data_IF_318783356402
#
_entry.id   IF_318783356402
#
_cell.length_a   1.000
_cell.length_b   1.000
_cell.length_c   1.000
_cell.angle_alpha   90.00
_cell.angle_beta   90.00
_cell.angle_gamma   90.00
#
_symmetry.space_group_name_H-M   'P 1'
#
loop_
_entity.id
_entity.type
_entity.pdbx_description
1 polymer ?
#
# COMPACT_ATOMS: atom_id res chain seq x y z
N UNK A 1 0.19 0.03 -17.75
CA UNK A 1 0.82 0.94 -16.96
C UNK A 1 0.53 0.42 -15.39
N UNK A 2 1.69 -0.68 -14.72
CA UNK A 2 0.61 -0.59 -13.45
C UNK A 2 0.98 0.49 -12.82
N UNK A 3 0.28 0.63 -11.25
CA UNK A 3 0.85 1.51 -10.38
C UNK A 3 2.19 1.34 -9.24
N UNK A 4 2.68 2.27 -9.35
CA UNK A 4 3.88 1.96 -8.01
C UNK A 4 2.63 1.83 -6.59
N UNK A 5 2.87 0.30 -5.87
CA UNK A 5 2.53 0.24 -4.35
C UNK A 5 3.66 0.68 -3.80
N UNK A 6 3.03 1.20 -2.75
CA UNK A 6 3.69 1.30 -1.12
C UNK A 6 3.19 0.07 -0.24
N UNK A 7 3.40 -0.71 0.23
CA UNK A 7 2.74 -1.51 1.41
C UNK A 7 3.61 -1.26 2.45
N UNK A 8 2.98 -0.46 3.47
CA UNK A 8 3.11 -0.41 4.76
C UNK A 8 2.63 -1.32 5.84
N UNK A 9 3.62 -1.87 6.86
CA UNK A 9 3.36 -2.83 7.88
C UNK A 9 4.41 -3.20 8.80
N UNK A 10 4.51 -4.16 9.66
CA UNK A 10 4.94 -4.43 10.92
C UNK A 10 6.26 -4.93 11.10
N UNK A 11 6.17 -6.01 9.92
CA UNK A 11 7.33 -6.95 9.66
C UNK A 11 7.99 -6.93 8.77
N UNK A 12 9.22 -6.55 8.64
CA UNK A 12 10.16 -6.55 7.18
C UNK A 12 10.29 -7.77 6.24
N UNK A 13 10.26 -8.86 6.83
CA UNK A 13 10.60 -10.26 6.63
C UNK A 13 9.13 -10.76 5.44
N UNK A 14 7.64 -10.33 6.62
CA UNK A 14 6.77 -10.67 6.00
C UNK A 14 6.60 -9.59 4.86
N UNK A 15 6.25 -8.61 4.71
CA UNK A 15 6.56 -7.47 3.46
C UNK A 15 7.02 -8.11 2.37
N UNK A 16 8.59 -8.35 2.73
CA UNK A 16 9.21 -8.53 1.20
C UNK A 16 8.94 -10.04 0.61
N UNK A 17 8.20 -10.61 1.47
CA UNK A 17 7.89 -12.38 0.89
C UNK A 17 6.11 -11.82 0.05
N UNK A 18 5.74 -11.16 0.61
CA UNK A 18 4.20 -10.13 0.06
C UNK A 18 4.73 -9.62 -1.48
N UNK A 19 5.84 -8.66 -1.51
CA UNK A 19 6.29 -8.26 -2.46
C UNK A 19 6.92 -9.16 -3.68
N UNK A 20 7.69 -9.78 -3.33
CA UNK A 20 8.15 -11.05 -4.11
C UNK A 20 6.45 -12.20 -4.90
N UNK A 21 5.72 -12.53 -4.00
CA UNK A 21 4.62 -12.72 -4.49
C UNK A 21 3.74 -11.95 -5.59
N UNK A 22 3.71 -11.16 -4.88
CA UNK A 22 3.07 -9.88 -5.84
C UNK A 22 3.59 -9.45 -6.93
N UNK A 23 5.01 -9.14 -7.08
CA UNK A 23 5.50 -9.40 -8.43
C UNK A 23 5.41 -10.46 -9.56
N UNK A 24 5.58 -11.33 -9.16
CA UNK A 24 5.28 -12.88 -9.58
C UNK A 24 3.57 -12.36 -10.67
N UNK A 25 2.86 -11.82 -10.18
CA UNK A 25 1.79 -11.47 -10.80
C UNK A 25 1.88 -9.89 -11.79
N UNK A 26 3.08 -9.54 -11.80
CA UNK A 26 3.74 -8.45 -12.51
C UNK A 26 3.21 -6.96 -11.86
N UNK A 27 3.21 -7.01 -10.63
CA UNK A 27 2.78 -5.98 -9.83
C UNK A 27 4.12 -4.83 -9.60
N UNK A 28 4.08 -3.37 -9.69
CA UNK A 28 5.10 -2.57 -9.38
C UNK A 28 5.03 -2.55 -7.74
N UNK A 29 5.55 -3.13 -7.34
CA UNK A 29 5.76 -3.33 -5.49
C UNK A 29 6.86 -2.73 -4.72
N UNK A 30 6.97 -2.16 -3.73
CA UNK A 30 7.77 -1.42 -2.54
C UNK A 30 7.17 -1.82 -1.32
N UNK A 31 7.86 -1.73 -0.19
CA UNK A 31 7.62 -2.01 0.93
C UNK A 31 8.24 -1.13 2.42
N UNK A 32 7.95 -0.42 3.24
CA UNK A 32 8.28 0.00 4.43
C UNK A 32 7.87 -0.31 5.37
N UNK A 33 8.46 -0.51 6.72
CA UNK A 33 8.16 -0.60 8.24
C UNK A 33 8.21 0.18 8.79
N UNK A 34 8.84 1.82 8.80
CA UNK A 34 9.21 2.69 10.01
C UNK A 34 9.16 4.07 9.13
N UNK A 35 9.07 5.03 10.38
CA UNK A 35 8.20 6.22 9.45
C UNK A 35 9.69 7.23 9.00
N UNK A 36 10.75 6.95 9.25
CA UNK A 36 11.77 7.75 8.20
C UNK A 36 11.75 6.37 6.95
N UNK A 37 11.91 5.21 7.18
CA UNK A 37 11.69 4.43 5.54
C UNK A 37 10.22 4.74 4.41
N UNK A 38 9.06 4.74 5.15
CA UNK A 38 7.89 5.63 4.41
C UNK A 38 8.25 6.86 4.04
N UNK A 39 9.12 7.88 4.69
CA UNK A 39 9.10 9.27 4.13
C UNK A 39 9.96 8.92 2.64
N UNK A 40 10.96 8.24 3.34
CA UNK A 40 12.19 7.93 1.45
C UNK A 40 11.40 7.47 0.41
N UNK A 41 10.68 6.44 1.12
CA UNK A 41 10.26 5.62 -0.16
C UNK A 41 8.88 7.18 -1.18
N UNK A 42 8.69 7.98 -0.23
CA UNK A 42 7.31 8.67 -0.78
C UNK A 42 7.90 9.65 -1.20
N UNK A 43 9.35 9.79 -1.28
CA UNK A 43 10.20 11.45 -1.64
C UNK A 43 10.61 10.38 -2.98
N UNK A 44 11.22 9.54 -3.04
CA UNK A 44 12.31 9.03 -4.08
C UNK A 44 11.16 8.29 -5.13
N UNK A 45 10.05 7.61 -4.59
CA UNK A 45 9.80 6.74 -5.65
C UNK A 45 8.61 6.88 -6.04
N UNK A 46 7.66 7.71 -5.18
CA UNK A 46 6.54 8.94 -5.76
C UNK A 46 5.56 8.06 -5.95
N UNK A 47 5.22 6.70 -4.92
CA UNK A 47 3.78 5.52 -5.39
C UNK A 47 2.74 6.32 -5.59
N UNK A 48 1.30 5.79 -6.49
CA UNK A 48 0.79 6.00 -6.84
C UNK A 48 -0.62 5.47 -5.83
N UNK A 49 -0.52 5.10 -4.67
CA UNK A 49 -1.10 5.08 -3.75
C UNK A 49 -0.45 3.85 -2.80
N UNK A 50 -0.45 3.88 -1.33
CA UNK A 50 -0.50 3.23 -0.48
C UNK A 50 -1.18 2.33 0.21
N UNK A 51 -0.50 1.12 0.76
CA UNK A 51 -1.61 0.04 1.24
C UNK A 51 -1.03 -0.54 2.37
N UNK A 52 -1.76 0.37 3.91
CA UNK A 52 -1.96 0.01 4.81
C UNK A 52 -2.08 -1.61 5.59
N UNK A 53 -1.14 -2.16 5.84
CA UNK A 53 -1.26 -3.86 6.40
C UNK A 53 -2.33 -3.79 7.25
N UNK A 54 -3.08 -5.50 7.23
CA UNK A 54 -4.04 -5.65 8.50
C UNK A 54 -3.66 -5.65 9.75
N UNK A 55 -2.00 -5.78 10.37
CA UNK A 55 -1.52 -6.21 11.51
C UNK A 55 -1.53 -5.16 12.26
N UNK A 56 -1.49 -3.64 11.95
CA UNK A 56 -1.45 -2.33 12.29
C UNK A 56 -2.86 -2.65 13.71
N UNK A 57 -2.67 -1.75 14.64
CA UNK A 57 -3.30 -1.53 15.79
C UNK A 57 -4.20 -0.46 14.79
N UNK A 58 -6.11 -0.14 15.58
CA UNK A 58 -6.42 1.56 14.85
C UNK A 58 -5.54 2.24 15.16
N UNK A 59 -5.32 2.48 16.49
CA UNK A 59 -4.63 3.73 16.58
C UNK A 59 -3.06 3.84 16.06
N UNK A 60 -1.97 2.98 15.92
CA UNK A 60 -1.14 3.13 14.86
C UNK A 60 -1.73 3.45 13.38
N UNK A 61 -2.89 2.89 12.61
CA UNK A 61 -3.38 3.31 11.68
C UNK A 61 -3.89 5.00 11.68
N UNK A 62 -4.92 5.49 12.72
CA UNK A 62 -4.82 6.38 12.37
C UNK A 62 -3.38 7.65 12.83
N UNK A 63 -2.25 7.35 13.34
CA UNK A 63 -1.38 7.86 13.56
C UNK A 63 -0.58 8.22 11.72
N UNK A 64 -0.43 7.06 11.70
CA UNK A 64 -0.08 6.50 10.19
C UNK A 64 -0.75 7.45 9.38
N UNK A 65 -1.74 7.47 8.95
CA UNK A 65 -2.43 7.89 8.05
C UNK A 65 -2.70 9.72 8.32
N UNK A 66 -2.52 10.07 9.43
CA UNK A 66 -2.24 11.41 9.81
C UNK A 66 -1.01 12.07 9.25
N UNK A 67 -0.02 11.08 9.64
CA UNK A 67 1.78 11.03 8.92
C UNK A 67 1.43 11.25 7.44
N UNK A 68 1.11 9.96 7.00
CA UNK A 68 1.43 10.07 5.72
C UNK A 68 0.46 11.31 4.68
N UNK A 69 -0.68 11.92 5.17
CA UNK A 69 -1.12 13.05 4.89
C UNK A 69 -0.30 14.30 5.05
N UNK A 70 0.18 14.16 6.24
CA UNK A 70 1.40 15.82 6.44
C UNK A 70 2.38 15.87 5.79
N UNK A 71 2.47 14.47 4.82
CA UNK A 71 3.83 14.25 4.26
C UNK A 71 3.25 14.85 2.81
N UNK A 72 2.50 14.15 2.27
CA UNK A 72 1.83 14.37 0.39
C UNK A 72 0.14 14.63 0.82
N UNK A 73 -0.01 15.46 0.77
CA UNK A 73 -1.79 15.91 0.64
C UNK A 73 -1.87 15.42 -0.84
N UNK A 74 -3.39 14.59 -0.46
CA UNK A 74 -4.09 13.64 -1.64
C UNK A 74 -2.92 12.63 -1.96
N UNK A 75 -2.25 12.00 -1.37
CA UNK A 75 -2.24 10.70 -1.40
C UNK A 75 -2.79 9.34 -0.85
N UNK A 76 -3.33 8.68 -1.66
CA UNK A 76 -4.49 7.89 -2.24
C UNK A 76 -3.77 6.46 -1.06
N UNK A 77 -4.53 6.59 0.13
CA UNK A 77 -4.36 5.25 1.09
C UNK A 77 -5.33 4.39 1.24
N UNK A 78 -5.55 3.16 1.34
CA UNK A 78 -6.03 2.02 1.47
C UNK A 78 -5.45 1.26 2.40
N UNK A 79 -6.64 1.05 3.42
CA UNK A 79 -6.80 0.30 4.69
C UNK A 79 -7.39 -0.73 4.56
N UNK A 80 -6.36 -2.17 4.23
CA UNK A 80 -6.72 -3.35 5.02
C UNK A 80 -7.79 -3.68 6.05
N UNK A 81 -8.65 -4.17 4.94
CA UNK A 81 -9.85 -4.91 6.19
C UNK A 81 -9.29 -5.82 7.48
N UNK A 82 -10.08 -4.97 8.36
CA UNK A 82 -9.64 -6.26 10.05
C UNK A 82 -10.57 -7.78 9.75
N UNK A 83 -9.74 -8.20 9.99
CA UNK A 83 -10.67 -9.52 10.06
C UNK A 83 -10.13 -10.19 11.69
N UNK A 84 -10.68 -11.09 11.54
CA UNK A 84 -11.15 -12.04 13.12
C UNK A 84 -9.39 -12.35 12.98
N UNK A 85 -8.89 -12.85 12.16
CA UNK A 85 -7.74 -13.60 12.11
C UNK A 85 -6.65 -12.88 10.80
N UNK A 86 -6.30 -12.32 11.03
CA UNK A 86 -5.58 -11.47 10.01
C UNK A 86 -4.94 -12.23 9.69
N UNK A 87 -4.50 -12.28 8.23
CA UNK A 87 -3.56 -13.48 7.57
C UNK A 87 -2.39 -11.93 7.21
N UNK A 88 -1.12 -12.29 6.87
CA UNK A 88 -0.66 -11.41 6.03
C UNK A 88 -0.42 -11.22 4.22
N UNK A 89 -1.08 -12.78 4.07
CA UNK A 89 -1.52 -13.52 2.59
C UNK A 89 -2.67 -12.58 2.09
N UNK A 90 -3.76 -12.29 3.25
CA UNK A 90 -5.20 -11.30 2.58
C UNK A 90 -4.55 -10.49 2.01
N UNK A 91 -3.28 -9.47 2.08
CA UNK A 91 -2.88 -8.18 1.68
C UNK A 91 -2.23 -9.15 -0.02
N UNK A 92 -2.22 -10.15 -0.38
CA UNK A 92 -1.94 -10.09 -2.06
C UNK A 92 -3.19 -10.02 -2.49
N UNK A 93 -4.20 -10.55 -1.95
CA UNK A 93 -5.81 -10.80 -2.93
C UNK A 93 -6.21 -8.99 -3.09
N UNK A 94 -5.77 -8.46 -2.31
CA UNK A 94 -6.19 -7.12 -1.24
C UNK A 94 -5.22 -6.03 -2.39
N UNK A 95 -4.27 -6.44 -2.66
CA UNK A 95 -3.45 -5.30 -3.33
C UNK A 95 -3.60 -5.23 -4.97
N UNK A 96 -4.29 -6.98 -5.12
CA UNK A 96 -4.36 -6.92 -6.54
C UNK A 96 -5.81 -6.40 -6.87
N UNK A 97 -7.10 -6.25 -6.41
CA UNK A 97 -8.08 -5.97 -6.41
C UNK A 97 -7.59 -4.09 -6.55
N UNK A 98 -6.98 -3.57 -5.23
CA UNK A 98 -6.72 -2.25 -5.69
C UNK A 98 -5.88 -1.70 -6.94
N UNK A 99 -4.85 -2.83 -7.02
CA UNK A 99 -4.29 -2.24 -8.63
C UNK A 99 -4.64 -2.12 -10.02
N UNK A 100 -5.67 -3.07 -9.98
CA UNK A 100 -7.25 -3.34 -10.95
C UNK A 100 -7.97 -2.14 -10.59
N UNK A 101 -8.53 -1.45 -9.92
CA UNK A 101 -9.67 -0.71 -9.50
C UNK A 101 -8.83 0.91 -10.09
N UNK A 102 -7.32 1.00 -9.65
CA UNK A 102 -6.75 1.98 -10.32
C UNK A 102 -6.64 2.04 -11.62
N UNK A 103 -5.81 0.98 -12.32
CA UNK A 103 -6.32 0.88 -14.00
C UNK A 103 -7.61 1.37 -14.25
N UNK A 104 -8.90 0.80 -14.17
CA UNK A 104 -9.85 1.57 -14.37
C UNK A 104 -10.12 2.82 -14.45
N UNK A 105 -9.95 3.07 -12.99
CA UNK A 105 -9.51 4.98 -13.03
C UNK A 105 -8.97 5.56 -13.74
N UNK A 106 -7.74 5.07 -13.78
CA UNK A 106 -7.31 5.62 -15.17
C UNK A 106 -7.97 5.90 -16.00
N UNK A 107 -8.46 4.69 -16.79
CA UNK A 107 -9.28 4.76 -18.05
C UNK A 107 -10.99 5.61 -18.42
N UNK A 108 -11.70 5.80 -16.95
CA UNK A 108 -12.07 6.13 -16.72
C UNK A 108 -11.90 7.90 -16.52
N UNK A 109 -11.10 7.95 -15.98
CA UNK A 109 -10.86 9.53 -15.77
C UNK A 109 -10.30 9.72 -16.77
N UNK A 110 -9.90 9.60 -17.95
CA UNK A 110 -9.57 9.96 -19.72
C UNK A 110 -10.59 10.08 -20.55
N UNK A 111 -11.63 9.62 -20.15
CA UNK A 111 -12.92 9.77 -20.60
C UNK A 111 -14.08 10.41 -20.54
N UNK A 112 -13.62 12.16 -19.32
CA UNK A 112 -14.03 13.11 -18.82
C UNK A 112 -13.64 14.11 -19.25
#
# INVERSE_FOLDING_TARGET
MEPRILIIGHNIVVINILIQELQKFGRNVMGATDRPDIQRMLQLHNPDFVIVGNGLSDQERDELLVYLLNIKAGLKVHLAEKQAKPSPYDLVAFTNKKAVEWKIEQKLGKQI
#
